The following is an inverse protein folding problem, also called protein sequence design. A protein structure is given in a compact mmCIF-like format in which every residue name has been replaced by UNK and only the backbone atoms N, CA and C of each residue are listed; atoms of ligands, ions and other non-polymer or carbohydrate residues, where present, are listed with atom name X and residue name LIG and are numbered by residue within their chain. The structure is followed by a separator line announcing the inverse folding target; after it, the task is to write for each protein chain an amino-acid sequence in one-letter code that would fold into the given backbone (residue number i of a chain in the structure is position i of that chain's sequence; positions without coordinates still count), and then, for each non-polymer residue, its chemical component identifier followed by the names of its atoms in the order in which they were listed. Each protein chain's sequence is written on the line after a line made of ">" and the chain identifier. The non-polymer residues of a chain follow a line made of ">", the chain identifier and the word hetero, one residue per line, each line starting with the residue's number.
data_IF_016598916761
#
_entry.id   IF_016598916761
#
_cell.length_a   1.000
_cell.length_b   1.000
_cell.length_c   1.000
_cell.angle_alpha   90.00
_cell.angle_beta   90.00
_cell.angle_gamma   90.00
#
_symmetry.space_group_name_H-M   'P 1'
#
loop_
_entity.id
_entity.type
_entity.pdbx_description
1 polymer ?
#
# COMPACT_ATOMS: atom_id res chain seq x y z
N UNK A 1 -3.41 -20.00 -14.93
CA UNK A 1 -3.73 -20.90 -16.27
C UNK A 1 -2.71 -19.98 -17.32
N UNK A 2 -1.90 -21.04 -18.34
CA UNK A 2 -1.37 -21.10 -18.95
C UNK A 2 -1.93 -19.82 -20.49
N UNK A 3 -0.51 -19.23 -21.06
CA UNK A 3 -1.19 -18.71 -22.24
C UNK A 3 -1.89 -19.12 -23.60
N UNK A 4 -2.74 -18.99 -24.17
CA UNK A 4 -3.05 -19.29 -25.47
C UNK A 4 -3.43 -18.41 -25.93
N UNK A 5 -4.07 -19.34 -27.37
CA UNK A 5 -4.29 -17.90 -28.68
C UNK A 5 -5.75 -17.03 -27.78
N UNK A 6 -6.58 -17.50 -27.20
CA UNK A 6 -8.04 -16.96 -26.76
C UNK A 6 -7.41 -15.30 -25.45
N UNK A 7 -6.50 -16.19 -24.47
CA UNK A 7 -6.52 -15.13 -23.50
C UNK A 7 -5.10 -14.64 -23.93
N UNK A 8 -4.29 -14.16 -24.62
CA UNK A 8 -3.54 -13.28 -24.65
C UNK A 8 -3.76 -11.87 -25.26
N UNK A 9 -2.72 -10.96 -24.66
CA UNK A 9 -2.49 -9.51 -24.15
C UNK A 9 -2.49 -8.75 -25.79
N UNK A 10 -2.50 -7.63 -25.47
CA UNK A 10 -2.97 -6.44 -26.71
C UNK A 10 -2.28 -5.32 -26.80
N UNK A 11 -0.58 -5.15 -27.73
CA UNK A 11 0.19 -4.22 -28.16
C UNK A 11 -0.90 -2.91 -28.19
N UNK A 12 -0.12 -1.53 -28.24
CA UNK A 12 -0.84 -0.23 -28.12
C UNK A 12 -1.26 -0.32 -30.01
N UNK A 13 -0.55 -0.95 -30.28
CA UNK A 13 -0.36 -1.07 -31.96
C UNK A 13 -2.12 -1.91 -32.45
N UNK A 14 -2.55 -2.74 -31.69
CA UNK A 14 -3.38 -3.68 -31.52
C UNK A 14 -2.90 -5.05 -32.16
N UNK A 15 -2.04 -5.37 -31.88
CA UNK A 15 -1.32 -6.52 -32.00
C UNK A 15 -1.31 -7.75 -31.42
N UNK A 16 -1.99 -8.97 -30.71
CA UNK A 16 -1.37 -9.89 -29.85
C UNK A 16 0.03 -10.31 -29.39
N UNK A 17 0.20 -10.11 -28.24
CA UNK A 17 1.10 -10.53 -27.28
C UNK A 17 1.30 -11.91 -27.09
N UNK A 18 2.59 -12.03 -27.35
CA UNK A 18 3.15 -13.26 -27.39
C UNK A 18 3.59 -14.26 -26.02
N UNK A 19 3.55 -13.17 -24.96
CA UNK A 19 4.48 -13.05 -23.30
C UNK A 19 3.37 -12.97 -22.69
N UNK A 20 2.31 -12.32 -22.75
CA UNK A 20 1.58 -11.88 -21.60
C UNK A 20 0.18 -12.02 -22.12
N UNK A 21 -0.58 -12.85 -20.82
CA UNK A 21 -2.26 -12.93 -20.90
C UNK A 21 -3.01 -11.74 -21.05
N UNK A 22 -4.49 -11.72 -21.52
CA UNK A 22 -4.92 -10.32 -21.55
C UNK A 22 -5.29 -9.62 -20.18
N UNK A 23 -5.04 -10.20 -19.21
CA UNK A 23 -5.32 -10.11 -17.47
C UNK A 23 -4.18 -9.14 -17.33
N UNK A 24 -2.72 -9.38 -17.63
CA UNK A 24 -1.69 -8.57 -16.93
C UNK A 24 -1.00 -7.79 -18.30
N UNK A 25 -1.52 -7.89 -19.37
CA UNK A 25 -1.24 -6.76 -20.35
C UNK A 25 -2.06 -6.55 -21.20
N UNK A 26 -2.24 -5.44 -20.98
CA UNK A 26 -3.53 -4.44 -22.12
C UNK A 26 -3.56 -2.83 -23.02
N UNK A 27 -3.58 -2.93 -24.11
CA UNK A 27 -2.47 -1.36 -24.74
C UNK A 27 -1.52 -1.10 -24.46
N UNK A 28 -0.61 -1.90 -24.35
CA UNK A 28 0.64 -1.82 -24.43
C UNK A 28 1.26 -1.75 -23.33
N UNK A 29 0.41 -1.82 -22.10
CA UNK A 29 0.85 -1.51 -20.68
C UNK A 29 0.39 -2.57 -19.88
N UNK A 30 1.15 -2.77 -18.77
CA UNK A 30 0.81 -4.04 -17.89
C UNK A 30 -0.21 -3.20 -16.86
N UNK A 31 -1.22 -4.38 -16.77
CA UNK A 31 -2.64 -3.83 -15.94
C UNK A 31 -2.20 -3.61 -14.81
N UNK A 32 -1.55 -3.62 -14.26
CA UNK A 32 -1.13 -3.82 -12.69
C UNK A 32 0.78 -3.37 -12.39
N UNK A 33 1.30 -1.98 -11.86
CA UNK A 33 2.34 -2.12 -10.92
C UNK A 33 2.91 -3.19 -10.58
N UNK A 34 2.57 -4.25 -9.94
CA UNK A 34 2.70 -5.23 -8.76
C UNK A 34 4.32 -5.17 -8.58
N UNK A 35 4.75 -5.74 -7.99
CA UNK A 35 6.17 -6.67 -7.92
C UNK A 35 5.55 -8.13 -7.92
N UNK A 36 6.88 -9.17 -7.98
CA UNK A 36 6.77 -10.50 -8.38
C UNK A 36 6.10 -11.29 -7.23
N UNK A 37 6.08 -10.89 -5.88
CA UNK A 37 5.16 -11.03 -4.72
C UNK A 37 3.81 -10.87 -4.88
N UNK A 38 3.68 -9.21 -5.32
CA UNK A 38 2.21 -8.75 -5.52
C UNK A 38 1.49 -9.50 -6.27
N UNK A 39 2.12 -9.89 -7.67
CA UNK A 39 1.15 -11.01 -8.52
C UNK A 39 0.77 -11.68 -8.03
N UNK A 40 1.83 -12.40 -7.20
CA UNK A 40 1.24 -14.11 -6.91
C UNK A 40 0.11 -13.83 -5.60
N UNK A 41 0.19 -12.52 -4.72
CA UNK A 41 -0.96 -12.61 -3.89
C UNK A 41 -2.28 -12.27 -4.62
N UNK A 42 -1.93 -11.28 -5.44
CA UNK A 42 -3.13 -11.21 -6.44
C UNK A 42 -3.56 -12.38 -7.29
N UNK A 43 -3.02 -13.00 -7.82
CA UNK A 43 -3.18 -14.64 -8.59
C UNK A 43 -4.01 -15.54 -7.71
N UNK A 44 -3.79 -15.81 -6.23
CA UNK A 44 -4.20 -16.25 -5.13
C UNK A 44 -5.24 -15.86 -4.79
N UNK A 45 -5.97 -14.92 -4.96
CA UNK A 45 -7.13 -14.52 -4.47
C UNK A 45 -8.32 -15.30 -6.02
N UNK A 46 -7.67 -15.69 -6.70
CA UNK A 46 -8.19 -16.22 -8.03
C UNK A 46 -7.99 -17.73 -8.12
N UNK A 47 -7.13 -18.65 -6.81
CA UNK A 47 -7.29 -19.96 -7.00
C UNK A 47 -8.09 -20.93 -6.91
N UNK A 48 -9.47 -20.15 -6.01
CA UNK A 48 -10.75 -21.16 -6.57
C UNK A 48 -11.12 -21.61 -7.87
N UNK A 49 -11.61 -20.38 -8.13
CA UNK A 49 -11.94 -20.45 -9.57
C UNK A 49 -10.74 -21.10 -10.77
N UNK A 50 -9.42 -21.50 -10.79
CA UNK A 50 -8.53 -21.61 -11.54
C UNK A 50 -8.80 -22.89 -11.11
N UNK A 51 -8.31 -23.49 -10.08
CA UNK A 51 -8.85 -24.94 -9.44
C UNK A 51 -9.85 -25.50 -10.39
N UNK A 52 -11.05 -25.13 -10.36
CA UNK A 52 -12.21 -25.32 -10.51
C UNK A 52 -12.47 -25.56 -12.21
N UNK A 53 -11.54 -24.54 -12.90
CA UNK A 53 -11.95 -24.41 -14.39
C UNK A 53 -10.58 -25.83 -14.77
N UNK A 54 -9.45 -25.81 -14.18
CA UNK A 54 -8.00 -26.42 -14.63
C UNK A 54 -8.47 -27.96 -14.19
N UNK A 55 -9.65 -27.86 -13.52
CA UNK A 55 -9.73 -29.14 -12.72
C UNK A 55 -8.58 -29.67 -11.60
N UNK A 56 -7.76 -28.81 -11.47
CA UNK A 56 -6.75 -29.00 -10.24
C UNK A 56 -7.08 -28.55 -8.71
N UNK A 57 -6.42 -29.30 -7.43
CA UNK A 57 -7.28 -29.38 -6.01
C UNK A 57 -5.71 -28.56 -5.61
N UNK A 58 -5.11 -27.63 -6.11
CA UNK A 58 -4.07 -27.02 -5.37
C UNK A 58 -4.56 -26.23 -4.07
N UNK A 59 -3.69 -26.09 -3.21
CA UNK A 59 -3.36 -25.39 -1.78
C UNK A 59 -3.05 -23.61 -1.90
N UNK A 60 -3.32 -22.86 -1.67
CA UNK A 60 -2.52 -21.42 -1.69
C UNK A 60 -1.17 -21.62 -1.54
N UNK A 61 -0.53 -22.63 -0.54
CA UNK A 61 1.07 -22.68 -0.53
C UNK A 61 1.44 -23.67 -1.92
N UNK A 62 0.71 -24.65 -2.06
CA UNK A 62 1.26 -25.12 -3.55
C UNK A 62 1.44 -24.42 -4.88
N UNK A 63 0.00 -23.52 -4.82
CA UNK A 63 0.12 -22.25 -6.19
C UNK A 63 1.12 -21.41 -5.84
N UNK A 64 1.56 -21.20 -4.84
CA UNK A 64 2.21 -20.16 -4.23
C UNK A 64 3.59 -20.67 -4.54
N UNK A 65 4.13 -21.65 -4.46
CA UNK A 65 5.29 -22.41 -4.60
C UNK A 65 5.56 -22.63 -6.10
N UNK A 66 4.83 -23.00 -6.70
CA UNK A 66 4.46 -23.08 -8.38
C UNK A 66 4.75 -21.72 -9.17
N UNK A 67 4.55 -20.85 -8.56
CA UNK A 67 4.50 -19.45 -9.23
C UNK A 67 5.56 -18.71 -8.46
N UNK A 68 6.15 -19.16 -7.20
CA UNK A 68 7.90 -18.73 -7.20
C UNK A 68 8.58 -19.22 -8.19
N UNK A 69 8.70 -20.38 -8.53
CA UNK A 69 9.36 -21.41 -9.66
C UNK A 69 9.03 -21.14 -10.73
N UNK A 70 7.94 -20.73 -11.29
CA UNK A 70 7.95 -19.65 -12.69
C UNK A 70 7.97 -18.62 -13.00
N UNK A 71 7.86 -17.97 -12.22
CA UNK A 71 7.44 -16.35 -12.57
C UNK A 71 8.50 -15.92 -12.82
N UNK A 72 9.75 -15.88 -12.26
CA UNK A 72 11.39 -15.53 -12.45
C UNK A 72 12.06 -15.65 -14.08
N UNK A 73 11.10 -16.68 -14.74
CA UNK A 73 11.26 -17.32 -15.86
C UNK A 73 10.86 -16.03 -16.93
N UNK A 74 9.79 -15.30 -16.54
CA UNK A 74 8.82 -14.42 -17.49
C UNK A 74 10.05 -13.46 -17.56
N UNK A 75 9.75 -12.30 -19.18
CA UNK A 75 10.33 -11.21 -19.51
C UNK A 75 9.95 -10.18 -18.57
N UNK A 76 8.75 -10.21 -17.79
CA UNK A 76 8.23 -9.43 -16.76
C UNK A 76 9.89 -9.14 -15.79
N UNK A 77 10.08 -10.65 -15.05
CA UNK A 77 10.50 -10.50 -13.84
C UNK A 77 12.15 -10.88 -13.95
N UNK A 78 12.33 -11.20 -15.05
CA UNK A 78 14.19 -12.03 -15.45
C UNK A 78 15.04 -10.73 -14.88
N UNK A 79 14.47 -9.53 -15.18
CA UNK A 79 15.57 -8.42 -14.60
C UNK A 79 15.10 -8.26 -13.40
N UNK A 80 16.30 -7.67 -13.17
CA UNK A 80 16.16 -7.39 -11.30
C UNK A 80 15.33 -6.33 -10.85
N UNK A 81 15.18 -5.53 -10.08
CA UNK A 81 14.53 -4.46 -9.95
C UNK A 81 15.55 -3.84 -8.90
N UNK A 82 15.90 -2.86 -9.63
CA UNK A 82 17.23 -2.07 -9.25
C UNK A 82 16.84 -1.40 -8.66
N UNK A 83 15.47 -0.79 -8.22
CA UNK A 83 15.57 -0.04 -7.12
C UNK A 83 15.41 -0.13 -5.59
N UNK A 84 16.21 0.77 -4.71
CA UNK A 84 16.21 0.53 -3.66
C UNK A 84 14.77 0.36 -2.85
N UNK A 85 14.76 -0.22 -1.55
CA UNK A 85 13.92 -0.21 -1.06
C UNK A 85 13.52 0.87 -0.15
N UNK A 86 13.99 2.07 -0.56
CA UNK A 86 13.58 3.12 0.02
C UNK A 86 12.25 3.89 -1.86
N UNK A 87 12.89 3.62 -2.83
CA UNK A 87 11.82 3.78 -3.97
C UNK A 87 11.07 2.70 -4.13
N UNK A 88 11.28 1.46 -3.55
CA UNK A 88 9.85 0.50 -3.53
C UNK A 88 8.87 0.85 -2.46
N UNK A 89 9.08 1.39 -1.30
CA UNK A 89 8.55 1.70 -0.47
C UNK A 89 7.43 2.38 -0.77
N UNK A 90 7.94 3.91 -1.23
CA UNK A 90 7.96 4.98 -1.64
C UNK A 90 6.51 5.04 -2.94
N UNK A 91 6.97 3.70 -3.63
CA UNK A 91 6.08 2.94 -4.69
C UNK A 91 4.49 2.59 -3.97
N UNK A 92 5.23 1.57 -2.81
CA UNK A 92 4.19 0.84 -2.42
C UNK A 92 2.99 1.73 -1.23
N UNK A 93 3.76 2.73 -0.63
CA UNK A 93 2.62 3.92 -0.07
C UNK A 93 1.68 4.34 -1.17
N UNK A 94 2.68 5.08 -2.26
CA UNK A 94 1.42 5.76 -3.39
C UNK A 94 0.02 4.94 -3.47
N UNK A 95 0.45 3.07 -3.46
CA UNK A 95 -0.73 2.28 -4.00
C UNK A 95 -1.48 2.00 -3.03
N UNK A 96 -1.25 2.27 -1.46
CA UNK A 96 -1.60 2.25 -0.32
C UNK A 96 -2.87 3.47 -0.25
N UNK A 97 -4.56 3.40 -0.35
CA UNK A 97 -5.53 3.95 0.42
C UNK A 97 -5.41 5.01 1.59
N UNK A 98 -5.18 3.52 2.40
CA UNK A 98 -4.92 3.57 3.81
C UNK A 98 -3.75 3.18 4.35
N UNK A 99 -3.53 3.44 6.00
CA UNK A 99 -2.46 3.10 6.32
C UNK A 99 -2.83 2.91 7.90
N UNK A 100 -2.17 2.06 8.75
CA UNK A 100 -2.54 1.53 10.03
C UNK A 100 -1.30 2.80 11.20
N UNK A 101 -2.03 3.72 12.22
CA UNK A 101 -1.46 4.24 13.04
C UNK A 101 -1.23 3.95 14.34
N UNK A 102 -0.47 3.57 15.05
CA UNK A 102 -0.85 3.46 16.61
C UNK A 102 -0.45 4.34 17.15
N UNK A 103 -0.93 4.61 18.05
CA UNK A 103 -0.73 5.54 19.34
C UNK A 103 -0.77 5.28 20.30
N UNK A 104 -0.14 5.42 21.61
CA UNK A 104 -0.15 4.94 23.04
C UNK A 104 -0.94 5.91 24.30
N UNK A 105 -2.06 5.12 25.16
CA UNK A 105 -2.65 5.86 25.45
C UNK A 105 -1.84 6.02 27.17
N UNK A 106 -2.66 6.76 27.90
CA UNK A 106 -1.78 6.78 29.40
C UNK A 106 -1.63 5.70 30.26
N UNK A 107 -1.68 4.69 29.80
CA UNK A 107 -2.12 3.23 30.67
C UNK A 107 -0.77 2.35 29.99
N UNK A 108 -0.21 2.87 28.60
CA UNK A 108 0.69 2.56 28.07
C UNK A 108 0.15 1.14 26.61
N UNK A 109 -1.11 1.32 26.89
CA UNK A 109 -1.58 0.16 25.50
C UNK A 109 -1.54 0.91 24.51
N UNK A 110 -1.48 0.05 23.49
CA UNK A 110 -1.40 0.48 22.15
C UNK A 110 -2.34 0.73 21.13
N UNK A 111 -2.77 1.94 20.28
CA UNK A 111 -4.15 1.34 19.49
C UNK A 111 -3.91 1.91 18.23
N UNK A 112 -3.46 0.75 17.52
CA UNK A 112 -3.59 0.97 16.04
C UNK A 112 -4.76 0.97 15.96
N UNK A 113 -5.02 2.39 14.44
CA UNK A 113 -6.25 2.48 13.66
C UNK A 113 -6.30 3.07 12.66
N UNK A 114 -6.58 1.95 11.57
CA UNK A 114 -6.51 2.29 10.01
C UNK A 114 -7.38 3.92 9.83
N UNK A 115 -6.12 4.26 8.91
CA UNK A 115 -6.90 5.66 8.55
C UNK A 115 -6.64 5.86 7.36
N UNK A 116 -7.26 6.81 6.45
CA UNK A 116 -6.88 7.24 5.56
C UNK A 116 -5.68 7.86 4.86
N UNK A 117 -4.90 7.70 4.06
CA UNK A 117 -3.59 8.53 3.89
C UNK A 117 -4.12 9.74 2.89
N UNK A 118 -4.56 10.87 3.28
CA UNK A 118 -4.18 12.07 2.48
C UNK A 118 -3.52 12.43 1.71
N UNK A 119 -2.31 12.43 1.88
CA UNK A 119 -1.20 12.65 1.13
C UNK A 119 0.43 12.10 2.24
N UNK A 120 0.93 11.93 1.45
CA UNK A 120 3.00 11.33 1.55
C UNK A 120 3.77 11.85 0.80
N UNK A 121 5.10 12.20 1.63
CA UNK A 121 6.52 12.24 0.67
C UNK A 121 7.40 11.95 0.95
N UNK A 122 7.94 11.22 0.05
CA UNK A 122 8.56 9.14 -0.24
C UNK A 122 7.75 8.45 0.82
N UNK A 123 8.68 7.75 1.78
CA UNK A 123 7.98 6.70 2.36
C UNK A 123 7.30 6.85 3.72
N UNK A 124 7.88 7.76 4.25
CA UNK A 124 8.11 8.21 5.66
C UNK A 124 7.07 9.39 6.25
N UNK A 125 7.30 10.46 5.62
CA UNK A 125 6.50 11.38 5.66
C UNK A 125 4.57 11.14 5.30
N UNK A 126 3.82 10.91 6.21
CA UNK A 126 2.71 10.98 6.03
C UNK A 126 1.50 11.60 6.83
N UNK A 127 0.00 11.77 6.03
CA UNK A 127 -0.37 12.89 6.74
C UNK A 127 -2.23 12.75 6.38
N UNK A 128 -2.96 12.71 7.37
CA UNK A 128 -3.96 11.86 7.88
C UNK A 128 -4.80 13.05 8.14
N UNK A 129 -5.97 12.77 8.59
CA UNK A 129 -7.38 13.84 9.21
C UNK A 129 -8.31 13.06 10.08
N UNK A 130 -8.33 13.97 10.84
CA UNK A 130 -9.27 13.43 12.10
C UNK A 130 -9.64 14.36 12.85
N UNK A 131 -10.70 14.06 13.82
CA UNK A 131 -11.42 14.95 14.89
C UNK A 131 -10.32 15.92 15.80
N UNK A 132 -10.44 17.12 16.10
CA UNK A 132 -9.73 17.48 17.02
C UNK A 132 -10.28 17.05 18.33
N UNK A 133 -11.05 16.53 18.68
CA UNK A 133 -11.60 15.25 20.20
C UNK A 133 -11.21 14.06 19.68
N UNK A 134 -10.55 14.25 19.14
CA UNK A 134 -10.88 12.44 19.24
C UNK A 134 -9.44 11.63 19.82
N UNK A 135 -9.81 10.33 20.24
CA UNK A 135 -8.77 9.99 20.90
C UNK A 135 -7.60 9.67 21.04
N UNK A 136 -7.70 9.61 19.06
CA UNK A 136 -6.17 9.91 18.53
C UNK A 136 -5.43 11.15 18.88
N UNK A 137 -5.52 11.98 18.65
CA UNK A 137 -5.54 13.78 19.43
C UNK A 137 -5.12 13.66 20.38
N UNK A 138 -5.76 13.02 21.15
CA UNK A 138 -5.58 13.38 23.20
C UNK A 138 -4.19 12.40 23.29
N UNK A 139 -4.16 11.49 22.59
CA UNK A 139 -3.15 10.30 22.84
C UNK A 139 -1.57 10.97 22.72
N UNK A 140 -1.80 11.85 21.22
CA UNK A 140 -0.58 12.08 20.76
C UNK A 140 0.01 13.81 21.01
N UNK A 141 -1.33 14.12 21.68
CA UNK A 141 -1.16 15.46 22.78
C UNK A 141 -0.08 15.03 23.74
N UNK A 142 -0.59 13.96 24.75
CA UNK A 142 0.10 13.57 25.26
C UNK A 142 1.64 12.71 25.31
N UNK A 143 1.84 12.01 23.96
CA UNK A 143 2.49 11.35 23.60
C UNK A 143 2.80 11.03 22.33
N UNK A 144 3.34 11.52 21.64
CA UNK A 144 3.31 12.20 19.96
C UNK A 144 4.43 11.01 19.70
N UNK A 145 4.70 9.70 20.20
CA UNK A 145 5.38 8.66 19.86
C UNK A 145 4.15 7.68 18.87
N UNK A 146 4.94 7.62 17.79
CA UNK A 146 3.55 6.44 16.95
C UNK A 146 4.11 5.56 15.93
N UNK A 147 3.95 4.27 16.19
CA UNK A 147 3.58 3.28 15.04
C UNK A 147 2.72 3.62 13.42
N UNK A 148 3.42 3.57 12.85
CA UNK A 148 3.03 3.84 11.10
C UNK A 148 2.99 2.33 10.52
N UNK A 149 2.41 1.38 9.86
CA UNK A 149 2.48 0.54 8.57
C UNK A 149 1.64 0.78 7.84
N UNK A 150 1.78 0.07 6.54
CA UNK A 150 0.91 0.01 5.54
C UNK A 150 1.53 -1.32 4.88
N UNK A 151 0.71 -1.56 4.17
CA UNK A 151 1.20 -2.78 3.08
C UNK A 151 0.01 -3.31 1.80
N UNK A 152 0.27 -3.75 0.92
CA UNK A 152 -0.05 -3.99 -0.44
C UNK A 152 0.43 -5.27 -1.21
N UNK A 153 -0.57 -5.87 -0.96
CA UNK A 153 -0.60 -7.28 -1.60
C UNK A 153 0.49 -7.81 -0.86
N UNK A 154 1.33 -8.19 0.30
CA UNK A 154 1.96 -9.22 0.36
C UNK A 154 3.11 -8.18 1.15
N UNK A 155 3.60 -7.36 0.16
CA UNK A 155 4.72 -6.52 0.80
C UNK A 155 4.02 -5.20 1.82
N UNK A 156 5.09 -4.87 2.23
CA UNK A 156 4.61 -4.19 3.80
C UNK A 156 6.15 -3.42 4.05
N UNK A 157 5.52 -2.31 5.05
CA UNK A 157 6.61 -1.34 5.54
C UNK A 157 6.07 -0.99 6.77
N UNK A 158 7.18 -1.04 7.71
CA UNK A 158 6.78 -0.67 9.57
C UNK A 158 7.80 0.46 9.83
N UNK A 159 6.84 1.37 10.37
CA UNK A 159 7.51 2.64 10.89
C UNK A 159 7.50 3.30 12.11
N UNK A 160 8.22 3.61 13.06
CA UNK A 160 8.57 4.56 14.08
C UNK A 160 8.62 5.67 14.31
N UNK A 161 8.27 6.51 14.64
CA UNK A 161 8.34 7.77 14.21
C UNK A 161 7.33 8.96 15.29
N UNK A 162 7.33 9.90 15.14
CA UNK A 162 6.12 10.89 15.96
C UNK A 162 5.49 11.43 15.02
N UNK A 163 3.92 11.58 15.57
CA UNK A 163 2.95 12.44 15.14
C UNK A 163 2.89 14.03 15.61
N UNK A 164 2.37 14.68 14.54
CA UNK A 164 2.50 16.25 15.18
C UNK A 164 0.90 16.32 14.69
N UNK A 165 -0.06 17.43 15.66
CA UNK A 165 -1.60 17.55 15.38
C UNK A 165 -1.46 18.92 14.97
N UNK A 166 -1.63 19.07 13.52
CA UNK A 166 -1.55 20.35 12.52
C UNK A 166 -3.05 20.98 12.99
N UNK A 167 -2.89 22.13 13.71
CA UNK A 167 -4.14 22.85 13.77
C UNK A 167 -4.05 24.25 12.66
N UNK A 168 -2.89 24.32 11.99
CA UNK A 168 -2.71 25.89 11.24
C UNK A 168 -3.45 25.85 9.98
N UNK A 169 -4.60 27.01 10.10
CA UNK A 169 -5.76 27.00 8.92
C UNK A 169 -5.44 27.37 7.91
N UNK A 170 -4.12 27.46 7.30
CA UNK A 170 -3.33 27.41 5.92
C UNK A 170 -3.36 26.26 5.52
N UNK A 171 -2.24 25.19 6.30
CA UNK A 171 -2.19 24.19 5.73
C UNK A 171 -3.63 23.21 5.92
N UNK A 172 -4.30 23.89 6.53
CA UNK A 172 -5.70 22.57 6.86
C UNK A 172 -6.34 23.10 5.43
N UNK A 173 -6.97 24.11 5.27
CA UNK A 173 -7.63 24.49 3.90
C UNK A 173 -6.70 24.20 2.69
N UNK A 174 -5.26 24.32 2.48
CA UNK A 174 -4.43 23.45 1.60
C UNK A 174 -4.39 22.36 0.95
N UNK A 175 -4.39 21.70 1.93
CA UNK A 175 -5.03 20.25 2.31
C UNK A 175 -6.57 19.56 2.43
N UNK A 176 -7.46 20.05 2.49
CA UNK A 176 -8.65 19.69 2.20
C UNK A 176 -9.44 18.77 1.07
N UNK A 177 -9.69 17.85 1.18
CA UNK A 177 -10.41 16.95 0.53
C UNK A 177 -11.86 17.13 0.30
N UNK A 178 -12.56 16.87 -1.11
CA UNK A 178 -13.86 17.59 -0.97
C UNK A 178 -14.74 16.08 -0.18
N UNK A 179 -14.16 14.99 0.11
CA UNK A 179 -15.47 14.00 0.94
C UNK A 179 -14.78 14.23 2.08
N UNK A 180 -14.17 14.72 2.59
CA UNK A 180 -14.00 15.48 3.93
C UNK A 180 -15.27 16.03 4.16
N UNK A 181 -16.29 16.33 3.94
CA UNK A 181 -17.33 17.06 4.26
C UNK A 181 -18.42 16.06 4.67
N UNK A 182 -17.92 14.91 4.05
CA UNK A 182 -19.15 13.98 5.25
C UNK A 182 -19.20 13.87 6.71
N UNK A 183 -17.54 14.20 6.94
CA UNK A 183 -16.98 14.23 8.41
C UNK A 183 -17.36 15.32 9.03
N UNK A 184 -16.77 16.49 8.39
CA UNK A 184 -16.58 17.98 8.81
C UNK A 184 -17.40 18.95 7.87
N UNK A 185 -18.69 18.90 8.46
CA UNK A 185 -19.98 20.32 8.09
C UNK A 185 -19.39 21.26 8.08
N UNK A 186 -18.37 21.90 8.83
CA UNK A 186 -17.68 23.62 8.87
C UNK A 186 -16.72 23.76 7.97
N UNK A 187 -16.84 22.69 6.86
CA UNK A 187 -15.63 22.59 5.60
C UNK A 187 -14.38 22.86 6.33
N UNK A 188 -13.37 23.44 5.25
CA UNK A 188 -12.24 23.66 5.92
C UNK A 188 -11.69 24.28 6.94
N UNK A 189 -12.87 25.20 7.63
CA UNK A 189 -12.77 26.09 8.39
C UNK A 189 -13.86 25.34 9.76
N UNK A 190 -13.82 23.89 9.42
CA UNK A 190 -14.41 23.33 10.61
C UNK A 190 -13.79 23.35 12.03
N UNK A 191 -13.48 23.69 13.12
CA UNK A 191 -12.57 23.66 14.39
C UNK A 191 -12.29 22.22 14.75
N UNK A 192 -13.31 21.17 14.32
CA UNK A 192 -12.94 19.70 14.65
C UNK A 192 -11.84 19.28 13.42
N UNK A 193 -12.05 19.79 12.44
CA UNK A 193 -10.94 18.60 11.13
C UNK A 193 -9.57 19.80 12.00
N UNK A 194 -8.89 17.91 12.11
CA UNK A 194 -7.29 18.32 11.99
C UNK A 194 -6.40 17.51 11.58
N UNK A 195 -5.13 18.17 11.31
CA UNK A 195 -4.29 16.79 10.80
C UNK A 195 -3.79 16.14 11.43
N UNK A 196 -3.14 14.99 10.87
CA UNK A 196 -1.81 14.34 11.74
C UNK A 196 -1.08 14.22 10.68
N UNK A 197 0.47 14.60 11.11
CA UNK A 197 1.93 14.34 9.94
C UNK A 197 2.17 13.59 11.07
N UNK A 198 2.51 12.67 10.33
CA UNK A 198 3.56 11.10 11.19
C UNK A 198 4.87 11.33 10.10
N UNK A 199 5.74 11.54 10.92
CA UNK A 199 7.27 11.24 10.41
C UNK A 199 7.90 10.60 10.77
N UNK A 200 8.29 9.77 10.47
CA UNK A 200 9.06 8.22 10.37
C UNK A 200 10.72 8.59 10.92
N UNK A 201 11.23 7.94 11.66
CA UNK A 201 12.63 8.05 12.01
C UNK A 201 13.58 6.80 11.82
N UNK A 202 12.27 5.83 11.79
CA UNK A 202 12.84 4.36 11.72
C UNK A 202 11.70 3.31 10.52
N UNK A 203 12.36 2.50 10.09
CA UNK A 203 11.72 1.93 9.05
C UNK A 203 12.19 0.53 9.03
N UNK A 204 11.61 -0.58 8.86
CA UNK A 204 11.44 -1.75 8.37
C UNK A 204 10.31 -2.14 7.38
N UNK A 205 11.17 -2.81 6.35
CA UNK A 205 11.06 -2.86 4.95
C UNK A 205 10.57 -5.07 4.69
N UNK A 206 9.42 -5.66 4.30
CA UNK A 206 8.97 -6.39 3.86
C UNK A 206 8.59 -6.18 2.36
N UNK A 207 9.56 -6.37 1.45
CA UNK A 207 9.36 -5.80 0.13
C UNK A 207 9.52 -7.58 -0.54
N UNK A 208 8.78 -8.10 -1.48
CA UNK A 208 9.06 -8.99 -2.56
C UNK A 208 10.13 -9.88 -2.00
N UNK A 209 9.87 -10.58 -0.79
CA UNK A 209 10.73 -11.43 0.11
C UNK A 209 12.32 -10.65 0.71
N UNK A 210 12.52 -9.29 0.79
CA UNK A 210 13.86 -8.48 0.87
C UNK A 210 13.40 -7.98 2.13
N UNK A 211 14.18 -8.64 2.77
CA UNK A 211 13.90 -7.42 4.46
C UNK A 211 15.13 -7.01 5.10
N UNK A 212 14.72 -5.34 5.67
CA UNK A 212 15.64 -4.24 5.98
C UNK A 212 15.16 -3.75 7.07
N UNK A 213 16.18 -3.30 8.32
CA UNK A 213 15.44 -2.21 8.97
C UNK A 213 16.74 -1.16 9.27
N UNK A 214 16.67 -0.23 9.27
CA UNK A 214 17.27 1.24 9.32
C UNK A 214 16.83 2.58 9.74
N UNK A 215 17.68 3.37 10.33
CA UNK A 215 17.21 4.62 10.57
C UNK A 215 17.32 5.81 9.79
N UNK A 216 16.21 6.44 9.54
CA UNK A 216 16.24 7.79 8.97
C UNK A 216 16.79 8.83 9.03
#
# INVERSE_FOLDING_TARGET
>A
MPLNDENRGIHADGSRSEDYCMYCYKNGAFTQDFTMGQMIEFCLQFLDQWNAQAGCNLTPIQAKEQMLQYFPRLKRWKEKDERTLAEKATHLLAQCENVTVASIDTNGYPRPVQMSKIEAKGFHEVWMATSADSVKVNDFKANNKAGLCYDHYGDGVALRGTVEVITDDAIRKEMWQDWFAYHFPGGPNDPNYVLLHFIGKEATFWINGEFSHFNI
#
